data_IF_551397265765
#
_entry.id   IF_551397265765
#
_cell.length_a   1.000
_cell.length_b   1.000
_cell.length_c   1.000
_cell.angle_alpha   90.00
_cell.angle_beta   90.00
_cell.angle_gamma   90.00
#
_symmetry.space_group_name_H-M   'P 1'
#
loop_
_entity.id
_entity.type
_entity.pdbx_description
1 polymer ?
#
# COMPACT_ATOMS: atom_id res chain seq x y z
N UNK A 1 9.36 -17.13 -7.75
CA UNK A 1 8.00 -17.67 -7.01
C UNK A 1 7.03 -17.13 -6.62
N UNK A 2 5.95 -17.40 -7.11
CA UNK A 2 4.45 -16.78 -6.68
C UNK A 2 4.51 -16.98 -4.85
N UNK A 3 4.02 -16.02 -4.36
CA UNK A 3 3.15 -15.65 -3.00
C UNK A 3 2.06 -16.21 -3.73
N UNK A 4 2.11 -17.69 -2.91
CA UNK A 4 0.61 -17.89 -3.25
C UNK A 4 -0.41 -17.62 -2.03
N UNK A 5 -1.35 -16.91 -1.89
CA UNK A 5 -2.13 -16.38 -1.68
C UNK A 5 -3.24 -17.16 -0.33
N UNK A 6 -3.05 -18.26 -0.87
CA UNK A 6 -4.18 -19.60 -0.36
C UNK A 6 -3.68 -20.06 1.06
N UNK A 7 -2.59 -20.09 1.53
CA UNK A 7 -2.20 -20.58 3.07
C UNK A 7 -2.13 -19.42 4.03
N UNK A 8 -3.01 -18.44 3.89
CA UNK A 8 -2.85 -17.25 5.06
C UNK A 8 -3.92 -17.91 5.98
N UNK A 9 -3.30 -18.36 7.28
CA UNK A 9 -4.06 -18.67 8.52
C UNK A 9 -4.89 -17.23 8.50
N UNK A 10 -6.10 -17.14 9.25
CA UNK A 10 -6.44 -16.39 10.06
C UNK A 10 -5.72 -15.07 10.44
N UNK A 11 -5.63 -13.97 10.05
CA UNK A 11 -4.67 -12.98 10.61
C UNK A 11 -5.08 -12.49 11.88
N UNK A 12 -4.24 -12.94 12.94
CA UNK A 12 -4.57 -12.23 14.47
C UNK A 12 -3.73 -10.93 14.52
N UNK A 13 -4.60 -9.88 14.37
CA UNK A 13 -4.22 -8.71 15.22
C UNK A 13 -3.12 -7.63 13.80
N UNK A 14 -3.42 -7.01 12.77
CA UNK A 14 -2.78 -5.79 12.37
C UNK A 14 -2.52 -4.43 13.35
N UNK A 15 -1.39 -4.30 13.68
CA UNK A 15 -0.83 -3.55 14.79
C UNK A 15 -1.39 -2.06 13.98
N UNK A 16 -1.51 -1.85 12.98
CA UNK A 16 -1.92 -0.69 11.90
C UNK A 16 -3.65 -0.68 12.13
N UNK A 17 -4.58 -1.40 12.46
CA UNK A 17 -5.72 -1.82 12.30
C UNK A 17 -6.50 -0.31 13.01
N UNK A 18 -7.19 0.37 13.03
CA UNK A 18 -7.82 1.14 13.89
C UNK A 18 -9.26 0.30 15.06
N UNK A 19 -8.79 0.80 15.99
CA UNK A 19 -10.04 -0.17 16.94
C UNK A 19 -11.84 -0.24 16.59
N UNK A 20 -11.47 0.80 16.02
CA UNK A 20 -13.02 1.42 15.26
C UNK A 20 -13.69 0.11 14.00
N UNK A 21 -12.21 -0.24 13.16
CA UNK A 21 -12.79 -1.05 12.75
C UNK A 21 -13.28 -2.81 12.68
N UNK A 22 -12.98 -2.97 14.11
CA UNK A 22 -13.64 -4.39 14.57
C UNK A 22 -13.12 -5.51 13.30
N UNK A 23 -12.03 -5.75 12.94
CA UNK A 23 -12.09 -6.72 12.31
C UNK A 23 -12.87 -6.60 11.05
N UNK A 24 -13.69 -5.76 10.62
CA UNK A 24 -14.25 -5.74 9.29
C UNK A 24 -13.50 -5.89 7.85
N UNK A 25 -12.33 -5.30 7.68
CA UNK A 25 -11.83 -5.07 7.13
C UNK A 25 -10.87 -6.49 5.99
N UNK A 26 -11.38 -7.34 6.97
CA UNK A 26 -11.11 -9.10 6.40
C UNK A 26 -12.45 -9.73 6.45
N UNK A 27 -13.52 -8.92 7.10
CA UNK A 27 -14.79 -9.91 6.76
C UNK A 27 -15.09 -10.25 5.05
N UNK A 28 -16.40 -10.66 5.35
CA UNK A 28 -16.58 -10.88 3.83
C UNK A 28 -17.26 -9.42 3.35
N UNK A 29 -16.70 -8.70 1.66
CA UNK A 29 -17.15 -7.36 1.55
C UNK A 29 -18.86 -7.64 0.74
N UNK A 30 -19.68 -6.55 1.57
CA UNK A 30 -20.73 -6.13 0.97
C UNK A 30 -20.86 -6.21 -0.04
N UNK A 31 -22.61 -6.55 -0.46
CA UNK A 31 -22.28 -7.17 -2.55
C UNK A 31 -22.17 -5.54 -3.28
N UNK A 32 -22.56 -4.72 -2.47
CA UNK A 32 -22.09 -3.21 -3.28
C UNK A 32 -21.19 -2.86 -3.00
N UNK A 33 -19.87 -3.46 -2.93
CA UNK A 33 -18.44 -3.41 -2.88
C UNK A 33 -18.11 -2.85 -4.47
N UNK A 34 -17.17 -1.95 -4.56
CA UNK A 34 -16.43 -1.57 -5.76
C UNK A 34 -15.12 -2.08 -5.74
N UNK A 35 -14.62 -2.95 -7.08
CA UNK A 35 -13.64 -3.76 -6.62
C UNK A 35 -12.18 -2.60 -7.13
N UNK A 36 -10.61 -3.12 -6.84
CA UNK A 36 -10.13 -1.56 -6.36
C UNK A 36 -9.04 -2.45 -6.88
N UNK A 37 -7.77 -2.07 -6.93
CA UNK A 37 -6.73 -2.52 -6.92
C UNK A 37 -5.17 -1.34 -6.46
N UNK A 38 -4.69 -1.79 -6.05
CA UNK A 38 -3.14 -0.89 -5.76
C UNK A 38 -2.15 -1.68 -6.52
N UNK A 39 -0.57 -0.88 -7.13
CA UNK A 39 0.31 -1.79 -7.12
C UNK A 39 1.20 -0.88 -5.74
N UNK A 40 2.03 -2.22 -5.11
CA UNK A 40 3.38 -2.49 -4.42
C UNK A 40 4.62 -2.48 -5.14
N UNK A 41 5.20 -1.79 -5.57
CA UNK A 41 6.00 -1.68 -6.58
C UNK A 41 7.27 -1.88 -5.50
N UNK A 42 8.43 -2.94 -5.86
CA UNK A 42 9.72 -2.58 -5.23
C UNK A 42 11.03 -2.19 -6.21
N UNK A 43 10.75 -0.97 -5.84
CA UNK A 43 12.03 -0.52 -7.13
C UNK A 43 13.37 -0.33 -6.13
N UNK A 44 14.40 0.28 -6.76
CA UNK A 44 15.92 0.87 -6.33
C UNK A 44 15.38 1.93 -5.74
N UNK A 45 16.28 2.08 -4.54
CA UNK A 45 16.00 3.38 -4.04
C UNK A 45 16.82 4.61 -5.13
N UNK A 46 15.49 5.99 -4.75
CA UNK A 46 15.96 6.94 -5.53
C UNK A 46 17.16 8.00 -5.26
N UNK A 47 17.75 7.78 -3.89
CA UNK A 47 18.80 8.42 -2.81
C UNK A 47 20.27 7.66 -2.62
N UNK A 48 21.15 8.42 -3.23
CA UNK A 48 22.69 8.14 -3.24
C UNK A 48 23.24 7.15 -1.14
N UNK A 49 21.87 7.72 -0.60
CA UNK A 49 22.34 7.17 0.76
C UNK A 49 21.99 5.82 1.00
N UNK A 50 20.80 5.07 0.09
CA UNK A 50 20.46 4.06 0.10
C UNK A 50 20.51 3.07 -0.97
N UNK A 51 21.42 3.38 -1.73
CA UNK A 51 21.89 2.99 -3.11
C UNK A 51 22.26 1.08 -2.61
N UNK A 52 21.46 0.43 -3.75
CA UNK A 52 21.30 -0.62 -3.44
C UNK A 52 20.29 -1.27 -2.44
N UNK A 53 19.88 -0.67 -1.61
CA UNK A 53 18.65 -0.80 -1.38
C UNK A 53 17.09 -0.79 -2.08
N UNK A 54 16.15 -1.44 -1.39
CA UNK A 54 14.94 -1.06 -2.21
C UNK A 54 13.66 -0.33 -1.41
N UNK A 55 12.81 0.36 -2.17
CA UNK A 55 12.05 1.20 -1.98
C UNK A 55 10.59 1.04 -2.47
N UNK A 56 9.66 1.11 -1.52
CA UNK A 56 8.08 1.14 -2.29
C UNK A 56 7.77 2.65 -2.81
N UNK A 57 7.14 3.24 -3.26
CA UNK A 57 6.91 4.48 -4.01
C UNK A 57 5.00 4.42 -3.50
N UNK A 58 5.17 5.61 -2.35
CA UNK A 58 3.46 6.54 -2.49
C UNK A 58 3.13 7.43 -2.85
N UNK A 59 2.04 7.79 -2.90
CA UNK A 59 1.05 8.89 -3.40
C UNK A 59 1.06 9.59 -2.29
N UNK A 60 0.80 11.26 -2.51
CA UNK A 60 0.01 11.79 -1.79
C UNK A 60 -0.90 12.60 -2.32
N UNK A 61 -2.05 12.30 -2.14
CA UNK A 61 -2.77 12.98 -2.69
C UNK A 61 -3.48 14.42 -2.43
N UNK A 62 -3.33 15.56 -3.18
CA UNK A 62 -3.82 17.06 -3.27
C UNK A 62 -5.07 16.72 -1.95
N UNK A 63 -4.32 18.31 -1.36
CA UNK A 63 -5.41 18.92 -0.54
C UNK A 63 -6.97 19.39 -0.53
N UNK A 64 -6.80 19.68 -2.30
CA UNK A 64 -7.74 20.00 -2.80
C UNK A 64 -9.30 18.66 -2.94
N UNK A 65 -8.42 17.71 -3.27
CA UNK A 65 -9.64 16.41 -3.51
C UNK A 65 -10.95 16.25 -2.75
N UNK A 66 -11.80 15.75 -3.17
CA UNK A 66 -12.86 15.84 -2.48
C UNK A 66 -13.15 14.66 -1.56
N UNK A 67 -12.23 13.23 -1.85
CA UNK A 67 -12.08 12.21 -1.04
C UNK A 67 -10.72 11.81 -0.71
N UNK A 68 -9.94 11.74 0.49
CA UNK A 68 -9.05 11.50 0.75
C UNK A 68 -7.82 12.28 0.50
N UNK A 69 -8.09 13.67 0.56
CA UNK A 69 -7.43 14.69 0.54
C UNK A 69 -6.26 14.47 1.77
N UNK A 70 -5.09 15.05 0.82
CA UNK A 70 -3.74 14.78 1.90
C UNK A 70 -3.39 13.74 2.51
N UNK A 71 -4.32 12.66 1.68
CA UNK A 71 -4.10 11.10 2.32
C UNK A 71 -2.75 10.39 1.74
N UNK A 72 -1.53 9.37 2.33
CA UNK A 72 -0.67 8.68 1.82
C UNK A 72 -1.16 7.55 1.23
N UNK A 73 -1.06 7.03 -0.08
CA UNK A 73 -1.63 5.86 -0.44
C UNK A 73 -0.80 5.17 -1.61
N UNK A 74 -0.58 3.62 -1.97
CA UNK A 74 -0.21 3.28 -2.76
C UNK A 74 -0.64 3.75 -4.35
N UNK A 75 0.04 3.76 -5.15
CA UNK A 75 -0.81 4.63 -6.64
C UNK A 75 -1.76 2.75 -7.07
N UNK A 76 -3.05 3.52 -7.50
CA UNK A 76 -4.09 2.74 -7.41
C UNK A 76 -5.30 3.30 -8.08
N UNK A 77 -6.67 2.26 -7.85
CA UNK A 77 -7.68 2.81 -7.96
C UNK A 77 -8.70 1.76 -8.30
N UNK A 78 -10.31 2.59 -8.72
CA UNK A 78 -11.11 1.30 -9.39
C UNK A 78 -10.71 0.57 -10.45
N UNK A 79 -11.46 -0.54 -10.30
CA UNK A 79 -11.58 -1.02 -11.95
C UNK A 79 -12.40 -1.08 -12.54
N UNK A 80 -11.98 -0.52 -13.39
CA UNK A 80 -13.24 -0.41 -14.67
C UNK A 80 -14.13 -1.33 -15.11
N UNK A 81 -15.03 -1.40 -16.14
CA UNK A 81 -16.18 -2.43 -16.58
C UNK A 81 -14.95 -3.57 -17.17
N UNK A 82 -14.83 -5.00 -16.91
CA UNK A 82 -14.03 -6.32 -17.82
C UNK A 82 -13.05 -5.52 -17.19
N UNK A 83 -11.74 -5.00 -16.32
CA UNK A 83 -10.91 -4.98 -16.18
C UNK A 83 -9.90 -6.22 -14.94
N UNK A 84 -8.96 -6.48 -15.04
CA UNK A 84 -8.79 -7.25 -13.86
C UNK A 84 -8.18 -6.54 -12.91
N UNK A 85 -7.69 -6.80 -11.90
CA UNK A 85 -7.04 -6.26 -10.89
C UNK A 85 -5.22 -5.71 -11.31
N UNK A 86 -4.68 -6.47 -11.85
CA UNK A 86 -3.91 -6.51 -12.54
C UNK A 86 -3.54 -5.17 -13.64
N UNK A 87 -4.57 -5.70 -14.24
CA UNK A 87 -5.07 -4.16 -15.60
C UNK A 87 -5.29 -2.87 -14.61
N UNK A 88 -6.11 -2.91 -13.64
CA UNK A 88 -6.42 -2.10 -13.20
C UNK A 88 -5.41 -1.47 -11.89
N UNK A 89 -4.80 -1.98 -11.34
CA UNK A 89 -3.27 -1.64 -10.82
C UNK A 89 -2.36 -1.01 -11.24
N UNK A 90 -1.80 -1.47 -12.83
CA UNK A 90 -1.01 -0.84 -13.92
C UNK A 90 -1.16 0.29 -14.22
N UNK A 91 -2.64 0.16 -14.77
CA UNK A 91 -2.89 1.37 -15.52
C UNK A 91 -2.70 2.17 -14.56
N UNK A 92 -3.66 2.69 -13.82
CA UNK A 92 -3.38 3.66 -12.68
C UNK A 92 -1.84 4.02 -11.89
N UNK A 93 -1.04 3.06 -11.89
CA UNK A 93 0.31 3.32 -11.38
C UNK A 93 0.79 4.42 -12.89
N UNK A 94 0.17 3.73 -13.98
CA UNK A 94 1.09 4.39 -14.97
C UNK A 94 0.44 6.01 -15.03
N UNK A 95 -0.75 5.92 -15.00
CA UNK A 95 -1.72 7.37 -14.57
C UNK A 95 -1.56 8.00 -13.53
N UNK A 96 -1.09 7.65 -12.30
CA UNK A 96 -1.08 8.63 -11.42
C UNK A 96 0.81 9.11 -11.22
N UNK A 97 1.45 8.12 -11.63
CA UNK A 97 3.14 8.26 -11.51
C UNK A 97 3.52 8.84 -12.93
N UNK A 98 2.66 8.88 -14.13
CA UNK A 98 3.15 9.15 -15.24
C UNK A 98 4.38 8.67 -16.10
N UNK A 99 4.81 7.47 -15.43
CA UNK A 99 5.78 6.24 -15.93
C UNK A 99 5.13 4.93 -16.33
N UNK A 100 5.97 4.79 -17.10
CA UNK A 100 5.34 3.01 -17.89
C UNK A 100 5.60 1.96 -16.92
N UNK A 101 4.69 1.16 -16.73
CA UNK A 101 5.00 -0.05 -15.69
C UNK A 101 5.72 -1.09 -16.75
N UNK A 102 5.78 -1.50 -17.89
CA UNK A 102 6.72 -2.53 -18.67
C UNK A 102 7.21 -3.18 -17.75
N UNK A 103 8.03 -2.42 -17.29
CA UNK A 103 9.82 -3.09 -16.41
C UNK A 103 9.24 -3.70 -14.74
N UNK A 104 8.20 -3.30 -14.48
CA UNK A 104 7.05 -4.01 -13.70
C UNK A 104 7.16 -5.36 -13.57
N UNK A 105 7.75 -6.48 -13.17
CA UNK A 105 6.96 -7.66 -13.12
C UNK A 105 6.37 -7.73 -11.81
N UNK A 106 5.07 -8.53 -11.84
CA UNK A 106 3.92 -8.62 -10.80
C UNK A 106 4.57 -9.63 -10.19
N UNK A 107 4.39 -10.16 -9.02
CA UNK A 107 5.31 -11.56 -8.51
C UNK A 107 4.25 -12.22 -7.65
N UNK A 108 3.18 -11.30 -7.37
CA UNK A 108 1.71 -12.26 -6.45
C UNK A 108 1.15 -10.94 -5.86
N UNK A 109 0.21 -11.11 -5.41
CA UNK A 109 -1.08 -10.05 -4.77
C UNK A 109 -1.08 -10.47 -2.73
N UNK A 110 -1.03 -9.73 -2.08
CA UNK A 110 -1.43 -9.71 -1.13
C UNK A 110 -3.18 -10.17 -0.75
N UNK A 111 -3.40 -10.90 0.35
CA UNK A 111 -4.59 -10.83 0.41
C UNK A 111 -5.82 -9.57 0.13
N UNK A 112 -7.14 -9.86 -0.38
CA UNK A 112 -7.81 -8.44 -0.40
C UNK A 112 -8.13 -7.94 1.03
N UNK A 113 -8.29 -6.63 0.77
CA UNK A 113 -8.81 -5.72 1.84
C UNK A 113 -10.03 -5.20 1.63
N UNK A 114 -11.21 -5.07 2.65
CA UNK A 114 -12.22 -4.17 2.41
C UNK A 114 -12.02 -2.87 3.15
N UNK A 115 -12.09 -1.90 2.09
CA UNK A 115 -12.26 -0.01 2.97
C UNK A 115 -13.52 0.29 3.03
N UNK A 116 -13.96 0.23 4.46
CA UNK A 116 -15.21 0.91 4.90
C UNK A 116 -15.20 2.39 4.38
N UNK A 117 -14.68 2.89 4.27
CA UNK A 117 -15.02 4.28 3.77
C UNK A 117 -15.31 5.14 2.53
N UNK A 118 -14.69 3.92 1.65
CA UNK A 118 -14.92 4.23 0.05
C UNK A 118 -15.52 2.88 -0.30
N UNK A 119 -16.24 2.14 0.53
CA UNK A 119 -16.78 0.87 0.19
C UNK A 119 -15.95 0.07 -0.68
N UNK A 120 -14.16 0.18 -0.59
CA UNK A 120 -13.89 -0.86 -2.19
C UNK A 120 -13.13 -2.10 -1.36
N UNK A 121 -13.40 -2.72 -2.31
CA UNK A 121 -12.21 -4.25 -2.43
C UNK A 121 -11.53 -4.14 -2.65
N UNK A 122 -9.97 -3.79 -1.68
CA UNK A 122 -8.69 -3.66 -2.75
C UNK A 122 -8.06 -4.38 -2.40
N UNK A 123 -7.83 -5.24 -3.82
CA UNK A 123 -6.49 -6.03 -3.99
C UNK A 123 -4.85 -5.24 -4.10
N UNK A 124 -4.26 -5.72 -2.60
CA UNK A 124 -2.63 -5.26 -3.34
C UNK A 124 -2.07 -6.28 -4.13
N UNK A 125 -1.31 -5.39 -5.00
CA UNK A 125 -0.41 -6.26 -6.09
C UNK A 125 1.08 -6.19 -6.08
N UNK A 126 1.69 -6.80 -6.03
CA UNK A 126 3.41 -6.64 -5.51
C UNK A 126 3.89 -6.90 -7.06
N UNK A 127 4.71 -5.71 -7.10
CA UNK A 127 5.71 -6.05 -8.01
C UNK A 127 6.62 -5.52 -7.55
N UNK A 128 8.50 -6.00 -8.79
CA UNK A 128 9.44 -6.01 -8.73
C UNK A 128 10.01 -5.29 -9.92
N UNK A 129 10.28 -4.23 -9.91
CA UNK A 129 11.03 -3.21 -11.12
C UNK A 129 12.55 -3.22 -11.20
N UNK A 130 13.45 -3.59 -11.85
CA UNK A 130 14.61 -3.74 -11.81
C UNK A 130 15.52 -2.22 -12.18
N UNK A 131 14.86 -1.46 -12.42
CA UNK A 131 15.08 0.30 -12.20
C UNK A 131 14.30 0.85 -11.56
N UNK A 132 14.80 2.24 -11.37
CA UNK A 132 13.46 3.14 -10.82
C UNK A 132 13.22 3.99 -12.28
N UNK A 133 11.93 4.24 -12.51
CA UNK A 133 11.70 4.83 -13.86
C UNK A 133 11.75 6.76 -13.21
N UNK A 134 11.83 7.37 -14.17
CA UNK A 134 11.69 8.62 -14.71
C UNK A 134 10.06 8.91 -14.30
N UNK A 135 9.80 9.25 -12.68
CA UNK A 135 8.28 9.45 -12.48
C UNK A 135 7.57 10.86 -13.07
N UNK A 136 6.77 11.35 -13.50
CA UNK A 136 6.29 12.41 -13.71
C UNK A 136 4.82 12.49 -13.09
N UNK A 137 4.25 12.61 -12.05
CA UNK A 137 3.47 12.68 -11.62
C UNK A 137 2.14 13.25 -11.92
N UNK A 138 0.60 12.63 -12.34
CA UNK A 138 -0.40 13.44 -12.72
C UNK A 138 -0.79 14.85 -11.27
N UNK A 139 -0.45 16.10 -11.40
CA UNK A 139 -0.76 17.18 -10.24
C UNK A 139 -2.28 16.91 -9.92
N UNK A 140 -3.60 16.22 -10.33
CA UNK A 140 -4.22 16.47 -10.13
C UNK A 140 -4.46 15.38 -9.03
N UNK A 141 -3.53 14.18 -9.44
CA UNK A 141 -4.41 12.83 -8.66
C UNK A 141 -2.86 12.84 -7.19
N UNK A 142 -1.73 13.61 -8.03
CA UNK A 142 -0.81 13.56 -6.86
C UNK A 142 0.11 14.58 -6.67
N UNK A 143 0.24 15.27 -5.46
CA UNK A 143 0.90 16.34 -5.27
C UNK A 143 2.19 16.11 -4.73
N UNK A 144 2.59 14.96 -4.41
CA UNK A 144 3.98 14.51 -4.22
C UNK A 144 4.39 12.78 -4.20
N UNK A 145 5.71 12.30 -4.69
CA UNK A 145 5.66 10.63 -4.63
C UNK A 145 6.89 10.97 -3.31
N UNK A 146 6.29 10.15 -2.41
CA UNK A 146 7.38 9.41 -1.11
C UNK A 146 7.68 8.48 -1.79
N UNK A 147 8.75 8.11 -0.83
CA UNK A 147 9.76 7.02 -1.38
C UNK A 147 10.07 5.96 0.41
N UNK A 148 9.22 5.39 0.54
CA UNK A 148 9.64 4.52 1.79
C UNK A 148 10.72 3.23 1.56
N UNK A 149 11.71 3.00 1.81
CA UNK A 149 13.31 2.45 2.10
C UNK A 149 12.22 1.02 2.64
N UNK A 150 12.67 0.10 1.88
CA UNK A 150 12.12 -1.66 2.95
C UNK A 150 12.78 -1.71 3.76
N UNK A 151 13.81 -0.91 4.62
CA UNK A 151 14.13 -1.60 5.91
C UNK A 151 13.75 -0.87 6.97
N UNK A 152 13.43 0.81 6.31
CA UNK A 152 12.61 1.66 6.96
C UNK A 152 11.15 0.80 7.50
N UNK A 153 10.42 -0.13 6.54
CA UNK A 153 9.12 -0.64 6.37
C UNK A 153 9.48 -1.62 7.48
N UNK A 154 10.59 -2.73 7.80
CA UNK A 154 10.88 -3.63 8.28
C UNK A 154 10.91 -3.22 9.80
N UNK A 155 11.33 -2.01 10.10
CA UNK A 155 11.67 -1.58 11.41
C UNK A 155 10.71 -0.93 11.54
N UNK A 156 9.33 -0.70 11.08
CA UNK A 156 8.25 0.17 11.70
C UNK A 156 7.90 -0.18 12.99
N UNK A 157 7.45 0.64 13.85
CA UNK A 157 6.36 0.70 14.88
C UNK A 157 4.94 1.02 14.63
N UNK A 158 4.02 0.65 15.29
CA UNK A 158 2.95 1.41 15.09
C UNK A 158 2.80 2.71 16.42
N UNK A 159 2.60 4.36 15.65
CA UNK A 159 2.35 4.97 16.54
C UNK A 159 0.74 5.46 16.66
N UNK A 160 0.32 5.88 17.48
CA UNK A 160 -1.41 5.98 18.25
C UNK A 160 -1.53 7.50 17.60
N UNK A 161 -1.86 8.06 16.13
CA UNK A 161 -2.39 9.41 16.55
C UNK A 161 -4.09 9.89 16.64
N UNK A 162 -5.00 10.85 16.92
CA UNK A 162 -6.05 11.05 17.08
C UNK A 162 -6.55 11.95 15.50
N UNK A 163 -6.96 11.49 15.27
CA UNK A 163 -7.67 11.87 13.88
C UNK A 163 -9.12 12.84 13.69
N UNK A 164 -9.28 14.00 13.24
CA UNK A 164 -10.81 14.56 13.25
C UNK A 164 -11.18 13.94 11.85
N UNK A 165 -12.43 13.11 12.07
CA UNK A 165 -13.77 12.39 10.95
C UNK A 165 -14.74 12.76 10.95
N UNK A 166 -15.10 14.13 10.53
CA UNK A 166 -16.75 14.59 10.55
C UNK A 166 -16.56 15.44 12.23
N UNK A 167 -17.35 14.33 12.78
CA UNK A 167 -18.26 15.07 14.21
C UNK A 167 -17.16 14.44 15.18
N UNK A 168 -16.05 13.00 14.66
CA UNK A 168 -15.51 12.05 15.48
C UNK A 168 -14.01 12.51 15.60
N UNK A 169 -13.69 12.67 16.66
CA UNK A 169 -12.47 12.06 17.48
C UNK A 169 -11.85 10.99 16.85
N UNK A 170 -10.98 10.31 15.91
CA UNK A 170 -10.79 8.66 16.27
C UNK A 170 -9.11 8.49 16.49
N UNK A 171 -8.81 7.50 17.23
CA UNK A 171 -7.64 7.13 17.42
C UNK A 171 -7.10 5.98 16.49
N UNK A 172 -6.25 6.36 15.54
CA UNK A 172 -5.74 5.68 14.08
C UNK A 172 -4.36 5.18 14.36
N UNK A 173 -3.36 4.25 14.66
CA UNK A 173 -2.47 4.00 14.51
C UNK A 173 -2.13 4.30 12.98
N UNK A 174 -0.74 4.45 13.11
CA UNK A 174 0.15 4.92 12.05
C UNK A 174 1.70 4.83 11.65
N UNK A 175 2.45 5.95 11.04
CA UNK A 175 3.77 5.94 11.19
C UNK A 175 3.52 7.44 10.46
N UNK A 176 4.85 7.76 11.24
CA UNK A 176 5.22 9.50 10.01
C UNK A 176 6.37 8.93 8.48
N UNK A 177 6.16 9.26 7.53
CA UNK A 177 7.31 9.08 6.83
C UNK A 177 7.40 10.39 5.78
N UNK A 178 8.37 11.04 5.48
CA UNK A 178 8.66 12.60 5.09
C UNK A 178 7.73 13.70 5.48
N UNK A 179 7.37 13.42 6.59
CA UNK A 179 6.19 14.68 7.48
C UNK A 179 4.89 14.40 7.18
N UNK A 180 4.75 13.07 6.24
CA UNK A 180 3.11 12.65 6.37
C UNK A 180 2.80 11.64 7.07
N UNK A 181 1.94 11.80 7.25
CA UNK A 181 0.65 10.60 8.58
C UNK A 181 0.34 9.41 7.43
N UNK A 182 0.95 8.24 7.81
CA UNK A 182 0.29 7.34 6.90
C UNK A 182 -0.35 6.16 8.05
N UNK A 183 -1.46 6.00 7.31
CA UNK A 183 -2.54 5.37 8.28
C UNK A 183 -3.60 4.40 7.40
N UNK A 184 -4.46 3.93 8.10
CA UNK A 184 -5.54 3.06 7.39
C UNK A 184 -5.34 2.12 6.74
N UNK A 185 -5.31 1.90 5.63
CA UNK A 185 -5.76 1.07 4.58
C UNK A 185 -4.17 0.69 3.86
N UNK A 186 -3.20 2.01 3.72
CA UNK A 186 -2.06 1.70 3.32
C UNK A 186 -1.00 1.58 4.48
N UNK A 187 -1.51 1.74 5.67
CA UNK A 187 -0.67 1.28 6.74
C UNK A 187 -0.73 -0.21 7.12
N UNK A 188 -2.26 -0.43 6.90
CA UNK A 188 -2.49 -2.39 6.97
C UNK A 188 -1.91 -3.30 6.08
N UNK A 189 -2.27 -2.76 4.47
CA UNK A 189 -1.25 -3.16 3.79
C UNK A 189 -0.02 -3.60 3.75
N UNK A 190 0.87 -2.14 4.22
CA UNK A 190 2.35 -2.29 4.77
C UNK A 190 2.61 -3.47 5.62
N UNK A 191 1.96 -3.63 6.81
CA UNK A 191 1.88 -4.46 7.84
C UNK A 191 2.26 -5.75 7.00
N UNK A 192 1.05 -6.32 6.35
CA UNK A 192 0.34 -7.48 5.48
C UNK A 192 2.28 -7.91 4.71
N UNK A 193 2.42 -6.57 3.89
CA UNK A 193 3.79 -7.02 3.79
C UNK A 193 5.28 -7.33 3.95
N UNK A 194 5.25 -6.66 5.03
CA UNK A 194 6.35 -6.34 6.64
C UNK A 194 6.38 -7.78 6.99
N UNK A 195 4.79 -8.45 7.44
CA UNK A 195 4.91 -9.90 7.98
C UNK A 195 5.36 -10.98 7.11
N UNK A 196 4.89 -10.73 5.64
CA UNK A 196 5.29 -11.71 4.66
C UNK A 196 6.68 -12.10 4.55
N UNK A 197 7.77 -10.89 4.46
CA UNK A 197 8.79 -10.53 3.92
C UNK A 197 9.53 -10.89 5.25
N UNK A 198 9.78 -10.73 6.63
CA UNK A 198 9.93 -11.52 7.66
C UNK A 198 9.66 -12.77 7.73
N UNK A 199 8.77 -13.29 7.69
CA UNK A 199 8.51 -14.77 7.23
C UNK A 199 9.52 -15.14 6.20
N UNK A 200 9.54 -14.80 5.00
CA UNK A 200 10.52 -15.55 4.15
C UNK A 200 11.64 -15.45 4.48
N UNK A 201 12.63 -14.17 4.98
CA UNK A 201 13.71 -13.71 5.60
C UNK A 201 14.00 -14.99 6.60
N UNK A 202 13.62 -15.30 7.30
CA UNK A 202 13.48 -16.21 8.77
C UNK A 202 13.87 -17.41 7.95
N UNK A 203 12.56 -17.89 7.26
CA UNK A 203 12.64 -19.59 6.26
C UNK A 203 13.99 -19.73 5.54
N UNK A 204 14.55 -18.41 4.83
CA UNK A 204 15.68 -18.88 4.13
C UNK A 204 17.26 -18.52 5.47
N UNK A 205 16.94 -18.18 6.49
CA UNK A 205 18.28 -18.30 7.42
C UNK A 205 18.93 -16.68 7.55
N UNK A 206 18.08 -15.77 7.36
CA UNK A 206 19.11 -14.65 6.35
C UNK A 206 18.95 -13.95 8.06
N UNK A 207 17.99 -14.58 8.81
CA UNK A 207 18.05 -13.61 10.20
C UNK A 207 18.67 -14.61 11.36
N UNK A 208 19.60 -15.63 11.23
CA UNK A 208 20.38 -16.49 11.69
C UNK A 208 22.07 -15.77 12.09
N UNK A 209 22.27 -14.90 12.31
CA UNK A 209 23.09 -14.50 12.73
C UNK A 209 23.35 -13.08 14.50
#
# INVERSE_FOLDING_TARGET
MALDGSTARPWRGNSFAPQISYGRHRGPAPPSTHPAAVLMALLPSPTNQHQGQWTIPLTLRPATMAEHAGQVSFPGGRCQAGESHEQAACREYTEELGCPNERIELIGSLPSMYVYASRHRVVPLLGLGGDLPVMRPNPDEVSEVLFLPLEHLLGLRPLVRKIQRGAMLIETPGFWLEGHWVWGATAMMLEDLKIRLVRIARNWGAFEK
#
